data_IF_561725596463
#
_entry.id   IF_561725596463
#
_cell.length_a   1.000
_cell.length_b   1.000
_cell.length_c   1.000
_cell.angle_alpha   90.00
_cell.angle_beta   90.00
_cell.angle_gamma   90.00
#
_symmetry.space_group_name_H-M   'P 1'
#
loop_
_entity.id
_entity.type
_entity.pdbx_description
1 polymer ?
#
# COMPACT_ATOMS: atom_id res chain seq x y z
N UNK A 1 47.21 -27.57 1.62
CA UNK A 1 46.09 -27.80 3.08
C UNK A 1 45.46 -26.61 3.41
N UNK A 2 46.04 -26.02 3.78
CA UNK A 2 45.78 -24.12 4.54
C UNK A 2 45.08 -23.74 3.44
N UNK A 3 45.25 -23.42 2.25
CA UNK A 3 44.57 -22.51 1.43
C UNK A 3 42.67 -22.98 1.24
N UNK A 4 42.48 -24.33 1.38
CA UNK A 4 41.31 -24.93 1.29
C UNK A 4 40.53 -24.09 2.49
N UNK A 5 40.88 -23.87 3.77
CA UNK A 5 40.80 -23.76 4.78
C UNK A 5 40.34 -22.41 4.83
N UNK A 6 41.12 -21.79 4.21
CA UNK A 6 41.18 -20.12 4.19
C UNK A 6 39.79 -19.89 3.43
N UNK A 7 39.43 -20.31 2.17
CA UNK A 7 38.20 -20.59 1.03
C UNK A 7 37.28 -21.02 1.59
N UNK A 8 36.86 -21.42 2.40
CA UNK A 8 36.33 -22.27 3.11
C UNK A 8 35.49 -21.01 4.12
N UNK A 9 36.31 -20.35 4.72
CA UNK A 9 36.06 -19.69 5.86
C UNK A 9 35.24 -18.16 5.11
N UNK A 10 36.12 -17.85 4.46
CA UNK A 10 35.09 -16.80 3.27
C UNK A 10 34.28 -17.07 2.64
N UNK A 11 33.89 -18.69 2.28
CA UNK A 11 32.50 -18.80 1.36
C UNK A 11 31.55 -18.46 2.83
N UNK A 12 31.64 -19.45 3.90
CA UNK A 12 30.93 -19.21 5.05
C UNK A 12 30.65 -17.78 5.45
N UNK A 13 31.87 -17.09 5.61
CA UNK A 13 31.07 -15.55 6.23
C UNK A 13 30.67 -14.79 5.01
N UNK A 14 30.32 -14.83 3.64
CA UNK A 14 29.76 -14.74 2.65
C UNK A 14 28.20 -15.33 2.82
N UNK A 15 28.08 -16.36 2.94
CA UNK A 15 26.61 -16.84 3.34
C UNK A 15 26.30 -16.27 4.94
N UNK A 16 27.12 -16.05 5.25
CA UNK A 16 26.47 -15.35 6.68
C UNK A 16 26.00 -13.85 6.40
N UNK A 17 26.94 -12.89 5.74
CA UNK A 17 26.36 -11.82 4.89
C UNK A 17 25.18 -11.88 3.95
N UNK A 18 24.77 -12.64 3.10
CA UNK A 18 23.81 -12.50 2.60
C UNK A 18 22.51 -13.12 3.74
N UNK A 19 22.34 -14.39 4.63
CA UNK A 19 21.52 -14.30 5.29
C UNK A 19 20.94 -13.07 6.06
N UNK A 20 22.22 -12.23 6.56
CA UNK A 20 21.80 -11.13 7.74
C UNK A 20 21.08 -10.05 6.52
N UNK A 21 21.92 -9.48 5.02
CA UNK A 21 20.93 -8.96 4.19
C UNK A 21 19.89 -9.60 3.90
N UNK A 22 19.25 -11.38 4.17
CA UNK A 22 18.04 -11.19 3.41
C UNK A 22 17.45 -10.94 5.05
N UNK A 23 17.52 -11.46 5.99
CA UNK A 23 16.72 -11.11 7.04
C UNK A 23 16.67 -9.09 7.24
N UNK A 24 17.85 -8.94 7.33
CA UNK A 24 16.98 -7.24 7.08
C UNK A 24 16.16 -6.91 6.07
N UNK A 25 16.59 -7.26 4.77
CA UNK A 25 15.37 -7.16 4.02
C UNK A 25 14.12 -7.63 4.30
N UNK A 26 13.22 -8.56 4.86
CA UNK A 26 12.32 -9.01 5.12
C UNK A 26 11.64 -8.19 6.56
N UNK A 27 12.44 -8.18 7.67
CA UNK A 27 12.38 -7.07 8.58
C UNK A 27 12.01 -5.85 7.90
N UNK A 28 12.60 -4.62 7.10
CA UNK A 28 12.63 -3.78 6.49
C UNK A 28 11.16 -4.10 5.85
N UNK A 29 10.84 -5.00 5.33
CA UNK A 29 9.41 -5.21 4.28
C UNK A 29 8.08 -5.34 5.17
N UNK A 30 8.41 -5.55 6.70
CA UNK A 30 7.56 -5.99 7.02
C UNK A 30 6.54 -4.84 7.87
N UNK A 31 6.50 -3.60 7.11
CA UNK A 31 5.29 -2.54 7.63
C UNK A 31 3.69 -2.94 7.39
N UNK A 32 3.73 -4.46 7.80
CA UNK A 32 2.14 -4.42 8.18
C UNK A 32 1.50 -3.46 9.09
N UNK A 33 0.87 -3.30 9.29
CA UNK A 33 -0.31 -2.12 9.99
C UNK A 33 -1.55 -2.82 10.16
N UNK A 34 -1.75 -3.04 11.81
CA UNK A 34 -2.39 -3.30 12.40
C UNK A 34 -4.27 -2.91 11.98
N UNK A 35 -4.59 -3.49 11.01
CA UNK A 35 -6.05 -2.81 10.74
C UNK A 35 -7.14 -2.34 11.55
N UNK A 36 -6.81 -2.43 12.86
CA UNK A 36 -7.87 -2.10 13.99
C UNK A 36 -7.28 -0.53 13.88
N UNK A 37 -6.29 0.31 13.58
CA UNK A 37 -6.16 1.36 13.68
C UNK A 37 -6.76 2.14 12.44
N UNK A 38 -7.78 1.84 11.62
CA UNK A 38 -8.40 2.24 10.67
C UNK A 38 -9.98 2.76 10.96
N UNK A 39 -10.01 3.79 10.72
CA UNK A 39 -11.39 4.21 10.61
C UNK A 39 -12.19 3.78 9.51
N UNK A 40 -13.23 3.35 9.44
CA UNK A 40 -13.77 2.78 8.23
C UNK A 40 -14.68 4.10 7.54
N UNK A 41 -14.60 4.87 6.29
CA UNK A 41 -15.01 5.52 5.36
C UNK A 41 -16.16 4.92 4.88
N UNK A 42 -16.06 4.07 4.02
CA UNK A 42 -17.02 3.42 3.09
C UNK A 42 -17.35 1.97 2.98
N UNK A 43 -18.05 1.32 1.84
CA UNK A 43 -18.08 -0.14 1.85
C UNK A 43 -18.00 0.44 0.04
N UNK A 44 -17.39 -0.92 -0.75
CA UNK A 44 -17.88 -1.03 -2.05
C UNK A 44 -17.99 -2.80 -2.34
N UNK A 45 -18.82 -3.11 -2.78
CA UNK A 45 -19.06 -4.73 -3.57
C UNK A 45 -18.71 -4.51 -5.01
N UNK A 46 -17.43 -5.75 -5.24
CA UNK A 46 -17.39 -6.16 -6.01
C UNK A 46 -17.13 -7.16 -6.78
N UNK A 47 -17.48 -7.63 -8.27
CA UNK A 47 -16.64 -8.83 -8.66
C UNK A 47 -15.66 -9.79 -8.64
N UNK A 48 -15.92 -11.07 -8.60
CA UNK A 48 -14.29 -11.69 -8.47
C UNK A 48 -13.84 -11.70 -9.39
N UNK A 49 -13.12 -10.73 -10.15
CA UNK A 49 -11.96 -10.51 -11.49
C UNK A 49 -10.72 -9.58 -10.65
N UNK A 50 -9.79 -9.42 -11.38
CA UNK A 50 -8.51 -8.95 -11.44
C UNK A 50 -8.82 -7.58 -11.15
N UNK A 51 -8.72 -6.55 -10.23
CA UNK A 51 -9.20 -5.34 -10.16
C UNK A 51 -8.02 -4.52 -10.37
N UNK A 52 -8.37 -3.38 -11.14
CA UNK A 52 -7.57 -2.22 -11.25
C UNK A 52 -8.09 -0.91 -10.17
N UNK A 53 -7.14 -0.64 -9.41
CA UNK A 53 -7.13 0.74 -8.73
C UNK A 53 -6.54 1.53 -8.81
N UNK A 54 -6.91 2.59 -9.34
CA UNK A 54 -6.33 4.23 -9.31
C UNK A 54 -6.14 5.02 -8.22
N UNK A 55 -5.45 5.80 -7.94
CA UNK A 55 -5.57 6.87 -7.35
C UNK A 55 -5.19 7.74 -7.41
N UNK A 56 -5.60 9.14 -7.33
CA UNK A 56 -5.21 10.69 -7.74
C UNK A 56 -5.54 11.33 -6.82
N UNK A 57 -5.35 12.67 -7.61
CA UNK A 57 -6.02 14.00 -6.94
C UNK A 57 -7.13 13.95 -8.29
N UNK A 58 -8.40 14.47 -7.43
CA UNK A 58 -9.13 14.83 -8.98
C UNK A 58 -9.55 15.94 -8.46
N UNK A 59 -9.12 16.71 -7.95
CA UNK A 59 -9.19 18.23 -7.18
C UNK A 59 -7.98 19.11 -7.52
N UNK A 60 -7.70 19.77 -6.87
CA UNK A 60 -6.48 21.11 -6.55
C UNK A 60 -4.90 20.78 -6.44
N UNK A 61 -4.08 20.15 -7.12
CA UNK A 61 -2.65 19.93 -6.77
C UNK A 61 -2.59 20.34 -5.73
N UNK A 62 -2.35 20.73 -4.54
CA UNK A 62 -1.88 21.49 -4.10
C UNK A 62 -0.82 20.83 -2.87
N UNK A 63 0.18 19.82 -3.02
CA UNK A 63 0.77 18.78 -2.44
C UNK A 63 0.43 18.04 -1.29
N UNK A 64 -0.81 17.04 -1.37
CA UNK A 64 -1.05 16.43 -0.93
C UNK A 64 -0.45 14.78 -1.10
N UNK A 65 0.34 14.51 0.26
CA UNK A 65 0.92 12.98 0.25
C UNK A 65 0.15 12.27 0.93
N UNK A 66 0.46 11.17 0.72
CA UNK A 66 -0.03 9.80 1.46
C UNK A 66 0.14 8.47 1.24
N UNK A 67 0.10 8.02 2.44
CA UNK A 67 0.37 6.15 2.36
C UNK A 67 -0.81 5.59 2.24
N UNK A 68 -0.76 5.03 0.69
CA UNK A 68 -1.53 4.04 0.53
C UNK A 68 -1.34 2.01 0.60
N UNK A 69 -2.38 1.60 1.41
CA UNK A 69 -2.12 0.20 1.77
C UNK A 69 -3.00 -0.70 1.15
N UNK A 70 -2.93 -1.97 0.86
CA UNK A 70 -3.98 -2.91 0.23
C UNK A 70 -3.98 -3.76 1.26
N UNK A 71 -4.90 -4.77 1.99
CA UNK A 71 -4.95 -5.63 3.01
C UNK A 71 -3.89 -5.45 4.23
N UNK A 72 -4.12 -4.42 4.75
CA UNK A 72 -2.33 -4.26 5.92
C UNK A 72 -1.27 -3.76 4.90
N UNK A 73 -0.63 -3.77 4.27
CA UNK A 73 0.43 -3.92 3.34
C UNK A 73 0.44 -2.41 2.95
N UNK A 74 1.21 -1.72 3.11
CA UNK A 74 2.28 -0.86 2.37
C UNK A 74 2.17 -0.92 0.72
N UNK A 75 1.57 -0.39 -0.40
CA UNK A 75 1.94 -0.35 -1.42
C UNK A 75 2.81 0.73 -1.80
N UNK A 76 2.20 1.74 -1.57
CA UNK A 76 3.14 3.10 -2.07
C UNK A 76 3.17 4.06 -0.51
N UNK A 77 4.40 4.52 -0.66
CA UNK A 77 4.87 5.18 0.19
C UNK A 77 4.96 6.36 -0.03
N UNK A 78 4.47 7.44 0.27
CA UNK A 78 4.66 8.81 0.50
C UNK A 78 4.28 9.05 -1.16
N UNK A 79 3.25 9.04 -0.92
CA UNK A 79 2.70 9.10 -2.95
C UNK A 79 2.16 10.53 -2.91
N UNK A 80 2.54 11.29 -3.62
CA UNK A 80 2.27 12.49 -3.84
C UNK A 80 0.79 12.61 -4.66
N UNK A 81 -0.28 12.78 -4.77
CA UNK A 81 -1.55 12.88 -5.10
C UNK A 81 -1.13 14.25 -6.01
N UNK A 82 -1.16 13.38 -7.66
CA UNK A 82 -1.45 14.21 -8.69
C UNK A 82 -2.46 14.51 -9.47
N UNK A 83 -3.00 14.92 -10.58
CA UNK A 83 -4.10 15.00 -11.33
C UNK A 83 -4.08 13.54 -11.95
N UNK A 84 -2.85 13.39 -12.29
CA UNK A 84 -2.60 11.98 -13.02
C UNK A 84 -2.14 10.51 -12.06
N UNK A 85 -3.60 9.38 -12.57
CA UNK A 85 -3.39 8.83 -11.37
C UNK A 85 -2.69 7.36 -11.38
N UNK A 86 -2.14 7.63 -10.05
CA UNK A 86 -1.25 5.85 -10.02
C UNK A 86 -1.55 4.82 -9.62
N UNK A 87 -1.40 3.45 -10.57
CA UNK A 87 -2.27 2.43 -10.82
C UNK A 87 -1.75 1.47 -9.74
N UNK A 88 -2.30 0.73 -9.10
CA UNK A 88 -1.81 -0.58 -8.42
C UNK A 88 -3.06 -1.88 -9.12
N UNK A 89 -2.35 -2.66 -9.38
CA UNK A 89 -2.87 -3.90 -9.66
C UNK A 89 -2.88 -5.34 -8.65
N UNK A 90 -3.88 -5.33 -7.45
CA UNK A 90 -3.75 -6.64 -6.66
C UNK A 90 -3.79 -8.32 -7.18
N UNK A 91 -3.92 -8.02 -8.35
CA UNK A 91 -4.52 -9.34 -8.97
C UNK A 91 -5.59 -10.13 -8.75
N UNK A 92 -5.58 -11.27 -8.94
CA UNK A 92 -6.69 -11.99 -8.45
C UNK A 92 -7.29 -11.64 -6.73
N UNK A 93 -8.39 -11.30 -6.64
CA UNK A 93 -8.32 -10.99 -5.19
C UNK A 93 -9.53 -12.22 -4.67
N UNK A 94 -9.24 -12.89 -3.52
CA UNK A 94 -10.52 -13.89 -2.97
C UNK A 94 -11.70 -13.54 -2.94
N UNK A 95 -12.52 -14.53 -2.81
CA UNK A 95 -13.66 -13.98 -2.07
C UNK A 95 -13.88 -13.33 -0.49
N UNK A 96 -14.73 -12.90 0.15
CA UNK A 96 -14.84 -11.79 1.04
C UNK A 96 -14.17 -10.60 1.07
N UNK A 97 -13.85 -9.94 2.41
CA UNK A 97 -13.88 -8.81 2.45
C UNK A 97 -12.18 -8.41 2.62
N UNK A 98 -11.92 -7.23 1.85
CA UNK A 98 -10.50 -6.41 1.56
C UNK A 98 -10.49 -5.37 2.09
N UNK A 99 -9.55 -4.69 1.87
CA UNK A 99 -9.31 -3.29 2.65
C UNK A 99 -8.51 -2.49 1.78
N UNK A 100 -9.15 -1.43 1.33
CA UNK A 100 -8.11 -0.46 1.25
C UNK A 100 -8.14 0.88 2.46
N UNK A 101 -6.78 1.25 2.61
CA UNK A 101 -5.89 1.99 3.62
C UNK A 101 -5.08 3.08 2.96
N UNK A 102 -5.18 4.29 3.56
CA UNK A 102 -4.73 5.58 3.45
C UNK A 102 -4.36 6.50 4.66
N UNK A 103 -2.94 6.97 4.83
CA UNK A 103 -2.87 7.59 5.90
C UNK A 103 -2.34 9.35 5.15
N UNK A 104 -2.30 10.20 5.79
CA UNK A 104 -1.86 11.44 5.34
C UNK A 104 -0.56 11.71 5.67
N UNK A 105 0.50 12.31 4.80
CA UNK A 105 1.36 12.20 5.42
C UNK A 105 2.34 14.14 5.53
N UNK A 106 1.01 14.51 4.00
CA UNK A 106 1.23 16.20 4.13
C UNK A 106 -0.24 16.22 3.45
N UNK A 107 -0.78 17.25 3.83
CA UNK A 107 -1.93 17.45 3.75
C UNK A 107 -2.33 18.72 2.81
N UNK A 108 -1.00 18.89 1.92
CA UNK A 108 -1.30 19.89 0.68
C UNK A 108 -1.47 21.89 1.46
N UNK A 109 -2.27 22.38 0.95
CA UNK A 109 -2.23 23.63 1.31
C UNK A 109 -3.58 23.87 2.54
N UNK A 110 -4.60 22.96 2.48
CA UNK A 110 -5.63 22.72 3.16
C UNK A 110 -6.08 21.21 3.66
N UNK A 111 -5.80 20.65 4.25
CA UNK A 111 -6.59 19.36 5.23
C UNK A 111 -7.88 18.94 5.16
N UNK A 112 -8.50 17.82 5.22
CA UNK A 112 -7.25 16.30 4.89
C UNK A 112 -7.06 16.47 3.14
N UNK A 113 -5.74 15.44 3.66
CA UNK A 113 -5.39 15.21 1.89
C UNK A 113 -6.68 14.34 1.65
N UNK A 114 -6.75 14.21 0.44
CA UNK A 114 -8.16 14.10 0.12
C UNK A 114 -8.05 12.85 -1.64
N UNK A 115 -7.33 11.63 -1.27
CA UNK A 115 -7.51 11.46 -2.54
C UNK A 115 -9.04 10.34 -3.20
N UNK A 116 -8.66 10.92 -4.14
CA UNK A 116 -10.05 10.14 -5.28
C UNK A 116 -9.49 8.93 -5.79
N UNK A 117 -10.11 7.41 -5.64
CA UNK A 117 -9.65 6.15 -5.81
C UNK A 117 -11.05 5.76 -6.79
N UNK A 118 -10.25 5.22 -7.88
CA UNK A 118 -11.67 4.32 -8.50
C UNK A 118 -10.85 2.88 -8.54
N UNK A 119 -11.66 2.18 -8.26
CA UNK A 119 -11.46 0.40 -8.69
C UNK A 119 -12.73 0.03 -9.51
N UNK A 120 -12.28 -0.94 -10.47
CA UNK A 120 -12.60 -1.27 -11.39
C UNK A 120 -12.56 -2.43 -11.78
N UNK A 121 -13.52 -4.13 -11.65
CA UNK A 121 -13.38 -5.31 -12.13
C UNK A 121 -13.69 -5.44 -13.57
N UNK A 122 -12.96 -4.59 -14.56
CA UNK A 122 -13.50 -5.22 -15.77
C UNK A 122 -14.78 -4.99 -16.79
N UNK A 123 -15.98 -4.60 -15.82
CA UNK A 123 -17.39 -4.36 -16.19
C UNK A 123 -17.35 -3.35 -15.85
N UNK A 124 -17.49 -2.65 -14.38
CA UNK A 124 -17.87 -2.06 -13.28
C UNK A 124 -17.17 -1.05 -12.92
N UNK A 125 -17.40 -0.03 -12.70
CA UNK A 125 -16.19 0.82 -12.18
C UNK A 125 -16.71 1.92 -11.08
N UNK A 126 -15.82 1.57 -9.99
CA UNK A 126 -16.69 2.50 -8.92
C UNK A 126 -15.67 3.52 -8.36
N UNK A 127 -16.12 4.63 -7.75
CA UNK A 127 -15.44 5.96 -7.81
C UNK A 127 -15.56 6.35 -6.50
N UNK A 128 -14.81 6.86 -5.31
CA UNK A 128 -15.09 7.05 -4.16
C UNK A 128 -13.56 8.10 -3.52
N UNK A 129 -13.83 9.13 -2.91
CA UNK A 129 -13.44 9.50 -2.19
C UNK A 129 -13.08 9.23 -0.65
N UNK A 130 -11.52 9.68 0.06
CA UNK A 130 -11.28 9.19 1.05
C UNK A 130 -10.53 10.67 1.55
N UNK A 131 -10.81 10.43 3.15
CA UNK A 131 -9.82 11.67 3.70
C UNK A 131 -8.81 11.19 4.68
N UNK A 132 -8.21 11.73 4.52
CA UNK A 132 -6.33 11.43 5.28
C UNK A 132 -5.78 12.31 5.82
N UNK A 133 -5.17 12.22 6.84
CA UNK A 133 -5.04 12.97 8.24
C UNK A 133 -3.79 12.54 8.43
N UNK A 134 -2.93 13.82 8.60
CA UNK A 134 -1.40 13.07 8.58
C UNK A 134 -1.77 12.74 10.92
N UNK A 135 -2.54 13.72 11.67
CA UNK A 135 -2.63 13.60 13.13
C UNK A 135 -3.71 12.52 13.44
N UNK A 136 -4.19 12.18 12.62
CA UNK A 136 -5.37 11.01 12.99
C UNK A 136 -5.41 9.44 12.52
N UNK A 137 -5.87 8.48 13.42
CA UNK A 137 -5.91 6.92 13.09
C UNK A 137 -6.42 7.52 11.50
N UNK A 138 -5.82 5.87 10.94
CA UNK A 138 -5.76 5.71 9.12
C UNK A 138 -6.99 5.67 8.67
N UNK A 139 -7.14 5.93 7.70
CA UNK A 139 -8.68 5.64 6.80
C UNK A 139 -8.45 4.38 6.02
N UNK A 140 -9.61 3.69 6.36
CA UNK A 140 -10.13 2.86 5.50
C UNK A 140 -11.43 2.61 4.64
N UNK A 141 -11.28 1.74 3.26
CA UNK A 141 -12.48 1.46 2.50
C UNK A 141 -12.52 -0.42 2.32
N UNK A 142 -13.49 -0.28 2.66
CA UNK A 142 -13.54 -2.23 2.79
C UNK A 142 -14.09 -2.07 1.51
N UNK A 143 -13.45 -3.36 0.84
CA UNK A 143 -14.23 -3.89 -0.30
C UNK A 143 -14.81 -5.19 0.10
N UNK A 144 -16.25 -5.60 -0.89
CA UNK A 144 -16.45 -6.97 -0.59
C UNK A 144 -16.43 -7.54 -2.34
N UNK A 145 -15.79 -8.63 -1.95
CA UNK A 145 -15.66 -9.51 -3.18
C UNK A 145 -16.79 -10.39 -3.40
N UNK A 146 -17.54 -10.54 -4.23
CA UNK A 146 -18.81 -11.51 -4.35
C UNK A 146 -18.44 -13.02 -5.08
#
# INVERSE_FOLDING_TARGET
MMQNKKNRILIALLLLLLIAAAIWYFYCRNNSIDQKNFIQQGITTINYDEPVIKIWDYSAVDGDTIDFYFDGKLIFKNLALEDSPKVYRPGTLSKGEHVIGVKGINEGTMGPASPHLSISDGKEMFEFDMDAWIDSVQSSWKIIVK
#
